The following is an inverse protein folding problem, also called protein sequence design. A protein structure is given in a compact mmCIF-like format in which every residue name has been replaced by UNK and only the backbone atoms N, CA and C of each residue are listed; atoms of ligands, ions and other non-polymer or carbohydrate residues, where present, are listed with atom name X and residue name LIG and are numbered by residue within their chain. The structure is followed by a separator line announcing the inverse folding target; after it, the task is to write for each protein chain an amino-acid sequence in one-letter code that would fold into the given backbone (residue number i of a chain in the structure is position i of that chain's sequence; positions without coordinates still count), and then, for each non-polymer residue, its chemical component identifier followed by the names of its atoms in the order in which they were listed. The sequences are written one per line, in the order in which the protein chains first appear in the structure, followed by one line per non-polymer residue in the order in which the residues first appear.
data_IF_267408510824
#
_entry.id   IF_267408510824
#
_cell.length_a   1.000
_cell.length_b   1.000
_cell.length_c   1.000
_cell.angle_alpha   90.00
_cell.angle_beta   90.00
_cell.angle_gamma   90.00
#
_symmetry.space_group_name_H-M   'P 1'
#
loop_
_entity.id
_entity.type
_entity.pdbx_description
1 polymer ?
#
# COMPACT_ATOMS: atom_id res chain seq x y z
N UNK A 1 -4.91 -5.17 25.50
CA UNK A 1 -5.04 -5.23 23.73
C UNK A 1 -5.34 -4.08 22.85
N UNK A 2 -6.46 -3.29 23.07
CA UNK A 2 -6.95 -2.08 22.60
C UNK A 2 -6.20 -1.02 23.12
N UNK A 3 -6.10 -1.05 24.50
CA UNK A 3 -4.87 -0.02 24.89
C UNK A 3 -3.71 -0.21 24.47
N UNK A 4 -3.42 -1.37 24.56
CA UNK A 4 -1.44 -1.28 23.99
C UNK A 4 -1.25 -0.88 22.41
N UNK A 5 -2.61 -1.22 21.62
CA UNK A 5 -2.36 -0.97 20.27
C UNK A 5 -2.17 0.68 20.39
N UNK A 6 -3.17 1.40 21.25
CA UNK A 6 -3.31 2.70 21.04
C UNK A 6 -1.71 3.21 21.65
N UNK A 7 -1.60 2.65 23.02
CA UNK A 7 -0.20 2.86 23.21
C UNK A 7 0.67 3.31 22.35
N UNK A 8 1.15 1.84 21.16
CA UNK A 8 1.78 1.62 20.60
C UNK A 8 1.83 2.80 19.35
N UNK A 9 0.93 3.51 18.41
CA UNK A 9 -0.01 4.25 17.33
C UNK A 9 0.66 5.18 18.19
N UNK A 10 0.67 5.62 19.90
CA UNK A 10 0.96 6.98 20.07
C UNK A 10 2.40 6.97 20.36
N UNK A 11 3.10 6.27 20.89
CA UNK A 11 4.57 6.30 21.14
C UNK A 11 5.26 5.95 19.75
N UNK A 12 4.94 5.01 18.60
CA UNK A 12 5.24 5.57 16.77
C UNK A 12 5.22 7.41 16.59
N UNK A 13 4.22 7.78 16.83
CA UNK A 13 3.66 8.82 16.45
C UNK A 13 4.58 9.77 16.98
N UNK A 14 4.89 9.86 18.65
CA UNK A 14 5.73 10.93 19.03
C UNK A 14 7.03 10.70 18.35
N UNK A 15 7.58 9.79 18.29
CA UNK A 15 9.00 9.16 17.44
C UNK A 15 8.96 9.99 16.20
N UNK A 16 8.06 10.01 15.36
CA UNK A 16 8.10 10.39 14.10
C UNK A 16 8.09 12.00 14.13
N UNK A 17 7.30 11.95 15.10
CA UNK A 17 7.43 14.00 15.35
C UNK A 17 8.57 14.20 15.68
N UNK A 18 9.40 13.63 16.53
CA UNK A 18 10.81 14.02 16.98
C UNK A 18 11.61 14.00 15.61
N UNK A 19 11.59 13.11 14.76
CA UNK A 19 12.58 12.88 13.54
C UNK A 19 12.11 13.90 12.51
N UNK A 20 10.99 14.30 12.62
CA UNK A 20 10.51 15.73 11.57
C UNK A 20 11.12 16.67 12.20
N UNK A 21 11.34 17.19 13.31
CA UNK A 21 11.66 18.11 13.73
C UNK A 21 13.06 18.35 13.78
N UNK A 22 13.85 17.28 13.90
CA UNK A 22 15.32 17.77 13.37
C UNK A 22 15.50 17.38 12.01
N UNK A 23 14.45 16.66 10.97
CA UNK A 23 15.40 16.09 9.39
C UNK A 23 14.57 16.81 8.36
N UNK A 24 14.37 18.01 7.72
CA UNK A 24 13.88 18.69 6.67
C UNK A 24 13.79 18.11 5.71
N UNK A 25 14.62 17.26 5.17
CA UNK A 25 14.74 16.80 3.81
C UNK A 25 13.33 15.93 3.95
N UNK A 26 13.15 15.17 2.86
CA UNK A 26 12.13 14.45 2.30
C UNK A 26 12.49 13.02 3.24
N UNK A 27 11.35 12.46 3.51
CA UNK A 27 11.32 11.58 4.30
C UNK A 27 10.39 10.35 4.14
N UNK A 28 11.16 9.06 3.27
CA UNK A 28 10.85 8.02 3.12
C UNK A 28 10.06 7.12 4.58
N UNK A 29 8.81 6.46 4.88
CA UNK A 29 8.49 5.66 5.93
C UNK A 29 8.28 4.32 4.83
N UNK A 30 8.55 3.09 5.94
CA UNK A 30 8.45 2.06 5.20
C UNK A 30 7.89 1.11 6.35
N UNK A 31 7.13 -0.37 6.03
CA UNK A 31 6.80 -1.69 7.13
C UNK A 31 5.17 -1.21 7.52
N UNK A 32 4.92 -2.07 6.61
CA UNK A 32 3.44 -2.80 7.06
C UNK A 32 1.94 -1.95 6.55
N UNK A 33 2.81 -0.61 5.91
CA UNK A 33 1.92 -0.11 5.23
C UNK A 33 0.40 -0.50 3.99
N UNK A 34 -0.55 -0.07 4.66
CA UNK A 34 -2.33 -0.21 3.24
C UNK A 34 -1.75 1.26 2.61
N UNK A 35 -2.97 1.35 1.42
CA UNK A 35 -3.24 2.94 1.27
C UNK A 35 -4.09 3.31 2.41
N UNK A 36 -4.58 3.27 3.33
CA UNK A 36 -5.19 4.05 4.10
C UNK A 36 -4.61 4.57 5.01
N UNK A 37 -3.64 3.24 5.65
CA UNK A 37 -2.37 4.20 6.56
C UNK A 37 -1.43 4.76 6.13
N UNK A 38 -0.95 4.73 4.90
CA UNK A 38 -0.10 5.46 4.25
C UNK A 38 -0.09 6.84 3.46
N UNK A 39 -1.71 6.81 2.86
CA UNK A 39 -2.05 8.00 3.23
C UNK A 39 -2.57 8.89 4.39
N UNK A 40 -2.79 8.19 5.55
CA UNK A 40 -3.05 9.03 6.81
C UNK A 40 -1.41 8.99 7.33
N UNK A 41 -0.50 8.45 7.34
CA UNK A 41 1.16 9.01 7.77
C UNK A 41 1.44 10.38 6.43
N UNK A 42 0.99 10.31 5.75
CA UNK A 42 1.55 11.03 4.55
C UNK A 42 0.75 12.94 5.22
N UNK A 43 -0.86 12.34 5.09
CA UNK A 43 -1.70 13.28 5.82
C UNK A 43 -1.36 14.21 6.97
N UNK A 44 -0.80 13.42 7.61
CA UNK A 44 -0.09 13.80 9.46
C UNK A 44 1.32 14.38 9.31
N UNK A 45 2.01 14.46 8.09
CA UNK A 45 2.96 15.00 7.93
C UNK A 45 4.44 14.00 8.51
N UNK A 46 3.83 12.62 9.24
CA UNK A 46 4.58 11.43 9.42
C UNK A 46 5.45 11.42 8.41
N UNK A 47 5.47 11.48 7.42
CA UNK A 47 6.17 11.09 6.28
C UNK A 47 6.00 12.03 5.00
N UNK A 48 6.94 11.93 3.81
CA UNK A 48 6.47 12.64 2.85
C UNK A 48 6.14 11.45 1.64
N UNK A 49 6.53 10.44 1.59
CA UNK A 49 6.70 9.24 0.66
C UNK A 49 6.29 8.16 1.73
N UNK A 50 5.79 6.62 1.41
CA UNK A 50 5.68 5.31 1.55
C UNK A 50 6.10 4.79 0.24
N UNK A 51 6.74 3.99 1.37
CA UNK A 51 7.42 2.68 0.13
C UNK A 51 6.62 1.55 0.63
N UNK A 52 5.79 0.44 -0.60
CA UNK A 52 5.59 -0.45 -0.35
C UNK A 52 6.41 -1.29 -1.04
N UNK A 53 6.70 -2.76 -0.08
CA UNK A 53 7.51 -3.85 -0.71
C UNK A 53 6.57 -5.54 -1.04
N UNK A 54 5.45 -5.75 -0.35
CA UNK A 54 4.91 -6.86 -0.46
C UNK A 54 3.88 -6.87 -1.30
N UNK A 55 3.54 -5.84 -1.24
CA UNK A 55 2.10 -4.96 -2.28
C UNK A 55 2.71 -4.97 -3.52
N UNK A 56 3.63 -4.56 -3.68
CA UNK A 56 4.51 -4.62 -4.97
C UNK A 56 4.90 -5.57 -5.35
N UNK A 57 5.02 -6.79 -4.90
CA UNK A 57 5.80 -7.85 -5.35
C UNK A 57 4.43 -8.67 -6.02
N UNK A 58 3.51 -8.20 -5.68
CA UNK A 58 2.07 -8.71 -5.75
C UNK A 58 1.20 -7.93 -7.08
N UNK A 59 1.50 -6.81 -7.19
CA UNK A 59 0.65 -6.19 -7.34
C UNK A 59 1.77 -5.24 -8.57
N UNK A 60 2.36 -5.67 -9.93
CA UNK A 60 3.25 -4.43 -10.77
C UNK A 60 2.48 -3.30 -11.16
N UNK A 61 1.26 -3.02 -11.00
CA UNK A 61 0.39 -1.83 -11.07
C UNK A 61 -0.24 -1.27 -10.09
N UNK A 62 0.55 -1.27 -8.36
CA UNK A 62 0.09 -1.15 -7.06
C UNK A 62 -0.35 0.67 -7.23
N UNK A 63 0.09 1.54 -7.72
CA UNK A 63 0.03 3.08 -7.94
C UNK A 63 -1.37 3.12 -8.59
N UNK A 64 -1.41 2.42 -9.98
CA UNK A 64 -2.89 2.61 -10.29
C UNK A 64 -3.84 2.05 -9.67
N UNK A 65 -3.93 0.57 -8.51
CA UNK A 65 -4.89 0.01 -7.90
C UNK A 65 -5.38 1.36 -6.93
N UNK A 66 -4.23 1.69 -6.07
CA UNK A 66 -4.41 3.07 -4.91
C UNK A 66 -5.09 4.16 -5.59
N UNK A 67 -5.08 4.39 -6.70
CA UNK A 67 -5.61 5.44 -7.42
C UNK A 67 -7.55 5.16 -7.78
N UNK A 68 -7.36 4.12 -7.94
CA UNK A 68 -8.79 3.89 -8.36
C UNK A 68 -9.93 3.03 -7.26
N UNK A 69 -8.67 2.83 -6.21
CA UNK A 69 -9.16 1.57 -5.48
C UNK A 69 -9.94 0.86 -5.54
N UNK A 70 -8.82 -0.18 -6.58
CA UNK A 70 -8.79 -1.06 -7.09
C UNK A 70 -8.71 -2.67 -6.12
N UNK A 71 -9.02 -3.77 -6.33
CA UNK A 71 -8.85 -4.93 -5.81
C UNK A 71 -7.18 -5.46 -5.97
N UNK A 72 -6.67 -5.73 -4.68
CA UNK A 72 -5.49 -5.85 -5.03
C UNK A 72 -5.05 -7.57 -4.87
N UNK A 73 -4.11 -7.73 -5.87
CA UNK A 73 -3.63 -9.33 -6.01
C UNK A 73 -2.94 -9.70 -4.44
N UNK A 74 -3.56 -10.88 -4.06
CA UNK A 74 -2.68 -11.48 -2.79
C UNK A 74 -1.41 -11.64 -3.25
N UNK A 75 -0.50 -11.61 -2.50
CA UNK A 75 1.09 -11.80 -2.12
C UNK A 75 1.19 -13.53 -1.92
N UNK A 76 1.65 -14.06 -2.38
CA UNK A 76 2.47 -15.77 -1.85
C UNK A 76 3.72 -15.52 -1.30
N UNK A 77 3.83 -15.59 -0.08
CA UNK A 77 5.34 -15.36 0.81
C UNK A 77 6.07 -16.96 0.56
N UNK A 78 5.37 -17.72 0.25
CA UNK A 78 6.60 -18.89 -0.14
C UNK A 78 7.14 -18.89 -1.65
N UNK A 79 7.06 -18.04 -2.22
CA UNK A 79 7.39 -17.95 -3.74
C UNK A 79 8.62 -16.48 -3.86
N UNK A 80 8.71 -15.87 -2.69
CA UNK A 80 9.42 -14.37 -2.38
C UNK A 80 10.73 -15.03 -2.78
N UNK A 81 11.94 -16.28 -2.09
CA UNK A 81 12.89 -16.27 -2.37
C UNK A 81 13.03 -17.61 -3.20
N UNK A 82 11.99 -17.87 -4.54
CA UNK A 82 12.45 -19.43 -5.25
C UNK A 82 13.27 -18.94 -6.25
N UNK A 83 13.92 -19.83 -6.79
CA UNK A 83 14.28 -20.10 -7.99
C UNK A 83 13.86 -19.93 -9.10
N UNK A 84 12.15 -20.25 -8.90
CA UNK A 84 11.62 -20.22 -10.70
C UNK A 84 11.77 -18.81 -11.21
N UNK A 85 11.56 -18.82 -12.25
CA UNK A 85 12.28 -17.10 -13.14
C UNK A 85 10.72 -16.40 -12.98
N UNK A 86 9.93 -17.38 -13.06
CA UNK A 86 7.92 -17.17 -13.61
C UNK A 86 7.56 -17.01 -11.83
N UNK A 87 6.92 -18.20 -11.72
CA UNK A 87 5.85 -17.91 -10.63
C UNK A 87 6.54 -17.37 -9.53
N UNK A 88 5.82 -16.12 -9.27
CA UNK A 88 5.51 -15.30 -7.95
C UNK A 88 6.50 -14.36 -8.10
N UNK A 89 6.99 -13.74 -9.45
CA UNK A 89 7.75 -13.07 -9.78
C UNK A 89 7.11 -12.12 -10.76
N UNK A 90 6.64 -13.09 -12.52
CA UNK A 90 6.92 -11.78 -13.10
C UNK A 90 5.25 -12.24 -13.41
N UNK A 91 4.81 -13.24 -12.85
CA UNK A 91 3.42 -13.73 -13.43
C UNK A 91 2.30 -13.52 -12.65
N UNK A 92 2.70 -11.99 -11.57
CA UNK A 92 0.87 -11.16 -11.21
C UNK A 92 0.74 -10.65 -12.30
N UNK A 93 -0.80 -10.67 -12.20
CA UNK A 93 -1.78 -10.10 -13.26
C UNK A 93 -1.86 -8.46 -12.77
N UNK A 94 -1.65 -7.93 -13.68
CA UNK A 94 -1.96 -6.66 -13.81
C UNK A 94 -3.70 -6.48 -13.40
N UNK A 95 -4.03 -5.30 -13.38
CA UNK A 95 -5.45 -4.51 -13.08
C UNK A 95 -6.25 -4.60 -14.36
N UNK A 96 -7.12 -5.50 -15.03
CA UNK A 96 -8.15 -5.25 -16.26
C UNK A 96 -8.74 -4.63 -15.75
N UNK A 97 -9.40 -3.33 -15.78
CA UNK A 97 -10.74 -2.92 -15.74
C UNK A 97 -11.90 -3.59 -16.29
N UNK A 98 -12.73 -4.41 -15.39
CA UNK A 98 -13.76 -4.74 -15.84
C UNK A 98 -14.92 -3.96 -16.91
N UNK A 99 -14.76 -4.62 -18.13
CA UNK A 99 -15.63 -3.82 -19.30
C UNK A 99 -17.24 -3.32 -18.26
N UNK A 100 -17.42 -2.48 -18.84
CA UNK A 100 -18.32 -1.50 -17.75
C UNK A 100 -19.49 -1.87 -18.36
N UNK A 101 -20.41 -2.47 -17.29
CA UNK A 101 -21.85 -3.11 -17.56
C UNK A 101 -22.59 -2.40 -18.17
N UNK A 102 -22.47 -2.34 -19.64
CA UNK A 102 -23.53 -1.57 -20.66
C UNK A 102 -24.81 -1.28 -19.55
N UNK A 103 -25.30 -0.48 -18.98
CA UNK A 103 -26.75 0.35 -18.47
C UNK A 103 -27.69 0.23 -19.48
N UNK A 104 -27.81 -0.75 -19.87
CA UNK A 104 -28.60 0.00 -21.15
C UNK A 104 -29.74 0.72 -20.79
N UNK A 105 -30.03 1.99 -20.85
CA UNK A 105 -31.21 2.49 -20.63
C UNK A 105 -32.37 2.01 -21.34
N UNK A 106 -33.01 1.91 -20.24
CA UNK A 106 -34.69 1.09 -19.94
C UNK A 106 -34.97 1.63 -21.38
N UNK A 107 -35.27 0.50 -22.53
CA UNK A 107 -36.03 1.13 -23.94
C UNK A 107 -37.72 1.44 -22.95
N UNK A 108 -37.97 2.46 -23.72
CA UNK A 108 -39.06 2.97 -23.76
C UNK A 108 -40.05 2.52 -23.73
#
# INVERSE_FOLDING_TARGET
KEADLQNAEKTTSQMWSMVRGEYRGALMRSGGYVRESGMEAVSKGYADMISFGRLFISNPDLPLRFAIDAKLNEYDRSTFYSHHQVVGYTDYPYYINPPTAITTPNQI
#
